data_IF_739211417826
#
_entry.id   IF_739211417826
#
_cell.length_a   1.000
_cell.length_b   1.000
_cell.length_c   1.000
_cell.angle_alpha   90.00
_cell.angle_beta   90.00
_cell.angle_gamma   90.00
#
_symmetry.space_group_name_H-M   'P 1'
#
loop_
_entity.id
_entity.type
_entity.pdbx_description
1 polymer ?
#
# COMPACT_ATOMS: atom_id res chain seq x y z
N UNK A 1 -10.14 12.89 -48.54
CA UNK A 1 -9.20 13.54 -47.44
C UNK A 1 -9.94 14.34 -46.19
N UNK A 2 -10.44 13.07 -45.15
CA UNK A 2 -10.93 13.88 -43.77
C UNK A 2 -9.28 13.64 -42.96
N UNK A 3 -9.48 15.34 -42.12
CA UNK A 3 -8.80 15.79 -41.47
C UNK A 3 -8.42 14.81 -40.20
N UNK A 4 -6.92 14.93 -39.73
CA UNK A 4 -6.47 14.46 -38.81
C UNK A 4 -6.86 15.29 -37.34
N UNK A 5 -7.49 15.81 -37.08
CA UNK A 5 -7.87 17.00 -36.18
C UNK A 5 -9.05 16.32 -35.00
N UNK A 6 -9.60 15.32 -35.15
CA UNK A 6 -10.63 14.86 -34.32
C UNK A 6 -9.90 14.09 -33.12
N UNK A 7 -8.52 13.17 -32.80
CA UNK A 7 -7.87 12.24 -32.29
C UNK A 7 -7.78 13.00 -30.96
N UNK A 8 -7.20 14.16 -30.81
CA UNK A 8 -6.53 14.75 -29.89
C UNK A 8 -7.53 15.44 -28.68
N UNK A 9 -8.48 16.12 -28.97
CA UNK A 9 -9.34 16.50 -28.84
C UNK A 9 -10.69 16.09 -27.78
N UNK A 10 -10.74 14.82 -28.40
CA UNK A 10 -11.29 13.33 -27.73
C UNK A 10 -10.55 12.78 -26.51
N UNK A 11 -8.95 12.51 -26.73
CA UNK A 11 -7.95 12.26 -25.92
C UNK A 11 -8.26 13.20 -24.73
N UNK A 12 -7.87 14.84 -24.86
CA UNK A 12 -8.25 15.56 -24.06
C UNK A 12 -9.57 15.44 -23.10
N UNK A 13 -10.29 15.11 -23.41
CA UNK A 13 -11.50 15.07 -22.88
C UNK A 13 -11.99 13.80 -21.77
N UNK A 14 -11.58 12.78 -22.24
CA UNK A 14 -11.48 11.74 -21.79
C UNK A 14 -10.42 11.59 -20.26
N UNK A 15 -9.32 12.66 -20.49
CA UNK A 15 -8.65 12.68 -19.03
C UNK A 15 -9.37 13.40 -18.00
N UNK A 16 -10.24 14.23 -18.38
CA UNK A 16 -10.82 15.12 -16.88
C UNK A 16 -12.47 14.72 -17.05
N UNK A 17 -12.87 13.74 -17.76
CA UNK A 17 -14.37 12.70 -17.61
C UNK A 17 -14.26 12.74 -15.93
N UNK A 18 -15.26 12.81 -15.30
CA UNK A 18 -15.66 12.22 -14.53
C UNK A 18 -16.07 11.18 -13.98
N UNK A 19 -15.69 9.69 -13.16
CA UNK A 19 -15.77 8.69 -12.95
C UNK A 19 -16.81 8.13 -13.45
N UNK A 20 -18.33 8.50 -13.29
CA UNK A 20 -19.58 8.47 -13.14
C UNK A 20 -19.94 8.57 -14.03
N UNK A 21 -19.01 9.50 -15.18
CA UNK A 21 -19.60 10.00 -16.65
C UNK A 21 -18.47 8.78 -17.60
N UNK A 22 -16.99 8.45 -17.16
CA UNK A 22 -16.67 7.51 -18.06
C UNK A 22 -16.59 6.07 -18.01
N UNK A 23 -17.13 6.02 -16.61
CA UNK A 23 -17.41 3.97 -15.89
C UNK A 23 -18.33 4.50 -15.40
N UNK A 24 -19.94 4.55 -15.49
CA UNK A 24 -20.99 4.45 -13.83
C UNK A 24 -21.06 2.97 -13.56
N UNK A 25 -20.71 2.19 -14.08
CA UNK A 25 -20.71 0.29 -13.18
C UNK A 25 -19.68 1.10 -12.57
N UNK A 26 -18.39 0.50 -12.22
CA UNK A 26 -17.29 1.29 -11.07
C UNK A 26 -17.82 2.53 -10.41
N UNK A 27 -18.69 3.53 -10.54
CA UNK A 27 -18.92 4.26 -10.06
C UNK A 27 -20.16 3.96 -8.81
N UNK A 28 -21.21 3.11 -9.30
CA UNK A 28 -21.83 2.68 -8.78
C UNK A 28 -21.81 1.89 -7.67
N UNK A 29 -20.72 0.93 -7.89
CA UNK A 29 -19.89 0.17 -7.13
C UNK A 29 -19.05 0.85 -5.84
N UNK A 30 -18.44 2.40 -6.17
CA UNK A 30 -18.07 2.80 -4.98
C UNK A 30 -19.09 2.93 -4.51
N UNK A 31 -20.59 3.74 -4.80
CA UNK A 31 -21.07 4.17 -3.80
C UNK A 31 -22.26 3.31 -3.00
N UNK A 32 -21.90 1.88 -3.48
CA UNK A 32 -22.35 0.76 -3.48
C UNK A 32 -22.24 0.10 -2.06
N UNK A 33 -20.29 0.21 -1.75
CA UNK A 33 -19.60 0.38 -0.95
C UNK A 33 -19.96 1.25 -0.10
N UNK A 34 -19.45 2.52 -0.43
CA UNK A 34 -20.47 3.32 0.96
C UNK A 34 -21.42 3.75 1.66
N UNK A 35 -22.72 2.97 0.95
CA UNK A 35 -23.84 2.60 1.41
C UNK A 35 -23.75 1.55 2.41
N UNK A 36 -22.87 0.67 2.51
CA UNK A 36 -22.32 -1.04 2.72
C UNK A 36 -21.48 -0.22 3.92
N UNK A 37 -20.53 0.33 3.85
CA UNK A 37 -19.71 1.23 5.49
C UNK A 37 -20.88 1.68 6.29
N UNK A 38 -21.78 2.55 5.70
CA UNK A 38 -22.68 3.10 6.62
C UNK A 38 -23.84 2.41 7.32
N UNK A 39 -23.97 1.14 6.55
CA UNK A 39 -25.39 0.18 7.14
C UNK A 39 -24.88 -0.54 7.97
N UNK A 40 -23.49 -1.47 7.56
CA UNK A 40 -23.33 -2.48 8.62
C UNK A 40 -22.09 -2.25 9.26
N UNK A 41 -22.14 -3.01 10.41
CA UNK A 41 -21.30 -3.20 11.22
C UNK A 41 -19.90 -3.53 11.13
N UNK A 42 -19.01 -3.34 10.61
CA UNK A 42 -17.49 -4.20 10.59
C UNK A 42 -16.47 -4.30 11.98
N UNK A 43 -16.69 -5.86 11.36
CA UNK A 43 -16.07 -6.52 12.79
C UNK A 43 -14.78 -7.30 12.77
N UNK A 44 -14.37 -7.30 12.00
CA UNK A 44 -13.00 -7.09 10.92
C UNK A 44 -11.87 -6.37 11.78
N UNK A 45 -11.01 -7.02 12.64
CA UNK A 45 -10.64 -6.04 13.89
C UNK A 45 -9.14 -5.27 12.75
N UNK A 46 -9.07 -5.78 11.96
CA UNK A 46 -7.73 -5.18 10.84
C UNK A 46 -8.13 -4.44 10.15
N UNK A 47 -9.57 -3.65 10.12
CA UNK A 47 -10.14 -3.10 9.26
C UNK A 47 -10.06 -1.47 9.69
N UNK A 48 -9.99 -0.29 9.13
CA UNK A 48 -10.61 0.59 9.34
C UNK A 48 -11.34 1.54 8.80
N UNK A 49 -11.85 2.62 8.77
CA UNK A 49 -11.81 3.51 7.81
C UNK A 49 -11.10 4.51 7.66
N UNK A 50 -10.41 5.22 6.26
CA UNK A 50 -9.47 5.65 5.69
C UNK A 50 -10.30 7.27 5.99
N UNK A 51 -9.65 8.69 6.84
CA UNK A 51 -9.73 9.09 6.85
C UNK A 51 -9.61 10.25 5.39
N UNK A 52 -10.50 10.97 5.00
CA UNK A 52 -10.75 11.67 3.34
C UNK A 52 -9.33 12.41 3.19
N UNK A 53 -8.65 12.87 3.93
CA UNK A 53 -7.29 13.27 3.71
C UNK A 53 -5.85 12.71 3.31
N UNK A 54 -6.31 10.93 3.75
CA UNK A 54 -5.25 10.21 2.71
C UNK A 54 -5.89 9.44 1.68
N UNK A 55 -7.75 9.48 1.21
CA UNK A 55 -8.11 9.41 0.22
C UNK A 55 -7.69 10.42 -0.80
N UNK A 56 -7.94 11.19 -0.58
CA UNK A 56 -7.22 12.89 -1.30
C UNK A 56 -5.72 12.70 -1.62
N UNK A 57 -4.82 12.13 -1.04
CA UNK A 57 -3.59 12.45 -0.88
C UNK A 57 -3.00 11.19 -2.05
N UNK A 58 -3.96 10.01 -2.13
CA UNK A 58 -3.63 8.69 -2.46
C UNK A 58 -4.04 8.66 -4.10
N UNK A 59 -5.25 9.59 -4.23
CA UNK A 59 -5.96 10.18 -5.32
C UNK A 59 -5.40 11.18 -6.18
N UNK A 60 -4.26 11.59 -5.68
CA UNK A 60 -3.32 12.46 -6.62
C UNK A 60 -2.93 12.64 -7.97
N UNK A 61 -2.38 13.70 -7.97
CA UNK A 61 -1.39 13.23 -8.70
C UNK A 61 0.18 12.81 -8.79
N UNK A 62 0.29 12.55 -7.69
CA UNK A 62 1.27 12.16 -6.77
C UNK A 62 1.45 10.67 -7.49
N UNK A 63 0.35 10.05 -8.38
CA UNK A 63 0.43 8.57 -9.00
C UNK A 63 0.75 8.34 -9.89
N UNK A 64 0.77 9.60 -10.68
CA UNK A 64 1.34 9.56 -12.04
C UNK A 64 3.16 9.43 -12.06
N UNK A 65 3.73 9.63 -10.31
CA UNK A 65 5.16 9.93 -10.85
C UNK A 65 5.86 8.44 -10.48
N UNK A 66 6.77 8.18 -11.21
CA UNK A 66 7.37 7.17 -11.25
C UNK A 66 8.42 7.63 -10.61
N UNK A 67 9.10 6.92 -9.12
CA UNK A 67 9.79 7.44 -7.86
C UNK A 67 10.55 6.29 -7.50
N UNK A 68 11.30 5.69 -8.22
CA UNK A 68 12.51 4.44 -7.86
C UNK A 68 13.52 4.86 -7.35
N UNK A 69 14.21 4.48 -6.11
CA UNK A 69 15.11 4.82 -5.36
C UNK A 69 14.43 5.53 -4.05
N UNK A 70 15.37 6.24 -3.39
CA UNK A 70 15.29 6.94 -2.09
C UNK A 70 14.86 8.10 -2.36
N UNK A 71 14.60 9.34 -1.47
CA UNK A 71 14.32 10.92 -1.60
C UNK A 71 16.48 11.28 -1.71
N UNK A 72 16.25 12.42 -2.81
CA UNK A 72 17.42 12.49 -3.29
C UNK A 72 18.68 11.88 -3.39
N UNK A 73 18.12 10.44 -4.40
CA UNK A 73 18.65 9.35 -4.37
C UNK A 73 17.87 8.85 -5.53
N UNK A 74 17.19 9.29 -6.62
CA UNK A 74 16.18 8.46 -7.34
C UNK A 74 17.02 8.36 -8.77
N UNK A 75 16.53 7.39 -9.29
CA UNK A 75 16.86 6.81 -10.52
C UNK A 75 16.18 8.16 -11.80
N UNK A 76 15.29 8.73 -11.76
CA UNK A 76 14.67 9.69 -12.41
C UNK A 76 14.31 10.93 -11.90
N UNK A 77 14.68 12.10 -12.95
CA UNK A 77 13.95 13.16 -12.25
C UNK A 77 12.72 13.44 -12.17
N UNK A 78 12.46 14.76 -11.74
CA UNK A 78 11.05 15.53 -11.19
C UNK A 78 10.54 15.17 -10.17
N UNK A 79 11.68 14.40 -9.30
CA UNK A 79 11.24 13.47 -8.22
C UNK A 79 10.90 14.62 -6.75
N UNK A 80 11.08 15.97 -7.30
CA UNK A 80 10.97 16.78 -5.82
C UNK A 80 10.07 17.04 -4.95
N UNK A 81 8.81 16.87 -5.26
CA UNK A 81 7.67 17.38 -4.92
C UNK A 81 6.94 15.88 -3.86
N UNK A 82 7.59 14.81 -4.88
CA UNK A 82 7.53 13.31 -4.15
C UNK A 82 8.53 12.84 -3.14
N UNK A 83 9.93 13.49 -3.02
CA UNK A 83 10.86 13.47 -2.53
C UNK A 83 10.10 14.20 -0.76
N UNK A 84 9.47 15.12 -0.72
CA UNK A 84 9.01 15.62 0.30
C UNK A 84 8.32 15.16 1.17
N UNK A 85 7.29 14.40 0.10
CA UNK A 85 6.07 13.85 0.83
C UNK A 85 6.73 12.14 1.19
N UNK A 86 7.46 11.69 1.07
CA UNK A 86 8.33 10.32 1.81
C UNK A 86 9.05 10.88 2.78
N UNK A 87 9.88 12.01 2.80
CA UNK A 87 10.15 12.30 3.79
C UNK A 87 9.37 12.92 5.12
N UNK A 88 8.65 13.55 4.80
CA UNK A 88 7.68 13.42 5.97
C UNK A 88 6.45 12.75 6.33
N UNK A 89 6.98 11.24 5.76
CA UNK A 89 5.69 10.03 6.23
C UNK A 89 7.37 9.28 6.69
N UNK A 90 8.19 9.61 6.68
CA UNK A 90 9.51 9.23 7.19
C UNK A 90 9.92 9.45 8.88
N UNK A 91 10.01 10.77 8.77
CA UNK A 91 9.89 11.88 10.16
C UNK A 91 8.76 11.66 11.17
N UNK A 92 7.74 11.57 10.05
CA UNK A 92 6.40 11.38 11.18
C UNK A 92 6.39 9.95 11.76
N UNK A 93 6.71 8.47 10.92
CA UNK A 93 6.28 7.43 11.27
C UNK A 93 7.69 7.26 12.40
N UNK A 94 9.22 7.94 12.14
CA UNK A 94 9.82 7.47 13.25
C UNK A 94 9.22 8.95 15.17
N UNK A 95 8.58 9.58 14.78
CA UNK A 95 7.77 10.80 15.83
C UNK A 95 6.84 9.94 16.84
N UNK A 96 6.19 8.96 15.87
CA UNK A 96 4.89 8.32 16.40
C UNK A 96 5.51 7.00 17.21
N UNK A 97 6.72 6.93 16.57
CA UNK A 97 6.80 5.23 16.95
C UNK A 97 8.42 5.18 17.90
N UNK A 98 8.80 6.26 18.24
CA UNK A 98 10.06 6.64 18.98
C UNK A 98 11.55 6.06 18.17
N UNK A 99 11.65 5.77 16.91
CA UNK A 99 12.13 5.17 16.52
C UNK A 99 13.40 5.90 15.77
N UNK A 100 14.32 5.55 15.67
CA UNK A 100 15.69 6.27 15.20
C UNK A 100 15.45 6.20 13.34
N UNK A 101 15.08 5.20 13.17
CA UNK A 101 14.98 4.81 11.52
C UNK A 101 13.51 4.31 11.44
N UNK A 102 13.23 4.72 9.98
CA UNK A 102 11.88 4.30 9.20
C UNK A 102 11.93 4.38 7.27
N UNK A 103 11.47 3.03 7.19
CA UNK A 103 11.40 2.76 5.93
C UNK A 103 9.31 2.80 5.88
N UNK A 104 9.20 3.72 4.75
CA UNK A 104 7.72 3.95 4.34
C UNK A 104 7.75 3.23 2.68
N UNK A 105 8.30 2.76 2.07
CA UNK A 105 8.25 2.19 0.88
C UNK A 105 7.80 0.79 0.71
N UNK A 106 7.07 -0.02 1.85
CA UNK A 106 6.93 -1.53 1.94
C UNK A 106 5.12 -1.18 1.29
N UNK A 107 4.70 -2.12 0.43
CA UNK A 107 3.33 -1.92 -0.35
C UNK A 107 2.36 -2.61 0.48
N UNK A 108 2.94 -3.51 1.41
CA UNK A 108 1.83 -3.92 2.55
C UNK A 108 2.94 -4.58 3.77
N UNK A 109 2.35 -4.45 4.84
CA UNK A 109 2.86 -5.25 6.13
C UNK A 109 3.68 -6.54 5.94
N UNK A 110 2.88 -7.46 5.08
CA UNK A 110 3.90 -8.86 4.52
C UNK A 110 5.27 -8.11 3.76
N UNK A 111 5.67 -7.27 2.88
CA UNK A 111 6.41 -6.80 2.54
C UNK A 111 7.59 -6.70 3.55
N UNK A 112 6.66 -5.61 4.54
CA UNK A 112 7.83 -5.37 5.37
C UNK A 112 8.40 -5.98 6.34
N UNK A 113 7.68 -7.41 6.78
CA UNK A 113 7.99 -8.31 7.82
C UNK A 113 9.17 -9.26 6.83
N UNK A 114 8.86 -9.13 5.20
CA UNK A 114 9.74 -10.16 4.96
C UNK A 114 10.94 -9.21 4.64
N UNK A 115 10.96 -7.90 3.92
CA UNK A 115 12.23 -7.68 4.61
C UNK A 115 12.72 -7.19 5.87
N UNK A 116 12.02 -7.14 6.83
CA UNK A 116 12.92 -7.30 8.40
C UNK A 116 13.15 -8.71 8.77
N UNK A 117 12.71 -10.17 8.35
CA UNK A 117 13.04 -11.46 8.38
C UNK A 117 14.21 -11.66 7.02
N UNK A 118 14.33 -11.10 6.28
CA UNK A 118 15.54 -11.02 5.28
C UNK A 118 16.79 -10.47 5.95
N UNK A 119 16.59 -9.33 6.41
CA UNK A 119 17.91 -8.43 7.40
C UNK A 119 18.30 -9.25 8.61
N UNK A 120 17.48 -9.74 8.93
CA UNK A 120 17.81 -10.58 10.61
C UNK A 120 18.23 -11.93 10.66
N UNK A 121 17.66 -13.11 9.05
CA UNK A 121 17.47 -14.20 9.32
C UNK A 121 18.20 -14.57 8.31
N UNK A 122 19.13 -15.90 8.02
CA UNK A 122 19.40 -16.54 6.99
C UNK A 122 18.18 -17.69 6.78
N UNK A 123 18.42 -17.97 5.65
CA UNK A 123 17.63 -19.28 5.17
C UNK A 123 18.03 -20.79 6.15
N UNK A 124 17.00 -21.04 6.83
CA UNK A 124 17.56 -22.49 7.68
C UNK A 124 17.38 -21.79 9.53
N UNK A 125 17.89 -20.17 9.45
CA UNK A 125 17.73 -19.78 10.57
C UNK A 125 16.10 -20.29 11.23
N UNK A 126 16.12 -20.40 12.74
CA UNK A 126 14.94 -20.34 13.68
C UNK A 126 14.22 -19.42 14.16
N UNK A 127 13.16 -19.29 13.60
CA UNK A 127 11.77 -18.33 13.82
C UNK A 127 10.84 -18.65 14.56
N UNK A 128 10.48 -18.07 16.31
CA UNK A 128 9.56 -18.67 17.20
C UNK A 128 8.71 -17.45 16.61
N UNK A 129 7.12 -17.92 16.49
CA UNK A 129 6.20 -17.12 16.01
C UNK A 129 4.51 -17.12 16.74
N UNK A 130 4.13 -16.37 17.03
CA UNK A 130 2.32 -16.83 17.22
C UNK A 130 1.81 -17.93 15.83
N UNK A 131 1.61 -19.16 16.33
CA UNK A 131 -0.01 -19.20 15.49
C UNK A 131 -1.09 -18.58 15.83
N UNK A 132 -1.91 -18.69 14.29
CA UNK A 132 -2.95 -17.91 13.81
C UNK A 132 -3.93 -18.08 14.81
N UNK A 133 -4.21 -19.32 15.72
CA UNK A 133 -5.16 -19.22 16.31
C UNK A 133 -4.62 -18.56 17.92
N UNK A 134 -3.69 -18.12 18.40
CA UNK A 134 -3.31 -17.53 19.31
C UNK A 134 -3.15 -15.84 19.04
N UNK A 135 -3.36 -15.24 17.75
CA UNK A 135 -3.34 -13.91 17.40
C UNK A 135 -1.96 -14.19 16.77
N UNK A 136 -1.27 -15.00 16.54
CA UNK A 136 -0.29 -14.46 14.88
C UNK A 136 -0.52 -13.79 14.14
N UNK A 137 0.19 -13.12 13.15
CA UNK A 137 0.11 -12.98 12.09
C UNK A 137 0.40 -13.67 10.77
N UNK A 138 -0.70 -13.83 9.52
CA UNK A 138 -0.39 -14.94 8.35
C UNK A 138 1.28 -14.84 8.07
N UNK A 139 2.13 -13.76 7.77
CA UNK A 139 3.35 -13.75 7.43
C UNK A 139 4.61 -14.76 8.42
N UNK A 140 3.91 -14.96 9.51
CA UNK A 140 5.13 -15.85 10.39
C UNK A 140 3.68 -16.88 10.92
N UNK A 141 2.31 -16.89 10.65
CA UNK A 141 1.30 -17.78 12.02
C UNK A 141 0.96 -18.84 11.03
N UNK A 142 0.79 -18.77 9.57
CA UNK A 142 0.53 -19.65 8.58
C UNK A 142 1.68 -20.59 8.23
N UNK A 143 0.90 -22.16 8.42
CA UNK A 143 1.87 -22.83 7.43
C UNK A 143 2.22 -22.79 6.05
N UNK A 144 1.57 -21.84 5.17
CA UNK A 144 1.91 -21.67 3.63
C UNK A 144 2.01 -20.23 3.08
N UNK A 145 3.03 -19.48 4.85
CA UNK A 145 3.82 -17.92 4.12
C UNK A 145 4.91 -18.42 4.33
N UNK A 146 5.85 -17.14 4.55
CA UNK A 146 7.30 -16.64 3.50
C UNK A 146 7.86 -17.90 4.52
N UNK A 147 7.54 -17.87 6.19
CA UNK A 147 8.14 -18.80 6.79
C UNK A 147 8.83 -20.03 6.36
N UNK A 148 8.40 -20.53 5.35
CA UNK A 148 8.30 -22.02 4.74
C UNK A 148 9.79 -22.15 4.31
N UNK A 149 10.40 -21.00 4.16
CA UNK A 149 11.64 -20.47 3.12
C UNK A 149 12.87 -20.74 4.19
N UNK A 150 12.77 -20.75 5.86
CA UNK A 150 13.21 -21.20 6.88
C UNK A 150 11.80 -21.94 7.63
N UNK A 151 13.02 -23.59 8.12
CA UNK A 151 12.06 -24.17 8.93
C UNK A 151 11.51 -23.78 10.21
N UNK A 152 10.01 -23.45 10.64
CA UNK A 152 9.74 -23.12 11.73
C UNK A 152 9.95 -24.12 13.03
N UNK A 153 10.23 -24.24 13.66
CA UNK A 153 10.54 -25.05 14.87
C UNK A 153 9.41 -24.61 15.40
N UNK A 154 8.10 -25.48 15.07
CA UNK A 154 6.60 -25.94 16.02
C UNK A 154 7.15 -26.18 17.10
N UNK A 155 7.13 -25.96 18.32
CA UNK A 155 6.79 -26.59 19.43
C UNK A 155 5.71 -26.97 19.68
N UNK A 156 5.12 -28.56 19.13
CA UNK A 156 3.52 -28.84 19.79
C UNK A 156 3.68 -28.86 21.37
N UNK A 157 2.67 -28.95 22.19
CA UNK A 157 2.53 -28.78 23.66
C UNK A 157 2.68 -30.49 23.47
#
# INVERSE_FOLDING_TARGET
>A
MTSPQNSSTQNSQQHNTPLAELDPQVAEAIAGELRRQRTTLEMIASENFVPRAVLQAQGSVLTNKYAEGYPGRRYYGGCEHVDVVEDLARDRAKQVFGAEFANVQPHAGAQANAAVLMSLANPGDKIMGLSLAHGGHLTHGMHLSLIHISEPTRRTP
#
